data_IF_591631681011
#
_entry.id   IF_591631681011
#
_cell.length_a   1.000
_cell.length_b   1.000
_cell.length_c   1.000
_cell.angle_alpha   90.00
_cell.angle_beta   90.00
_cell.angle_gamma   90.00
#
_symmetry.space_group_name_H-M   'P 1'
#
loop_
_entity.id
_entity.type
_entity.pdbx_description
1 polymer ?
#
# COMPACT_ATOMS: atom_id res chain seq x y z
N UNK A 1 35.26 -17.73 -0.19
CA UNK A 1 33.85 -17.46 0.25
C UNK A 1 33.90 -15.51 -0.25
N UNK A 2 33.65 -15.41 -1.12
CA UNK A 2 33.34 -14.24 -1.53
C UNK A 2 31.89 -13.79 -1.39
N UNK A 3 31.58 -13.06 0.09
CA UNK A 3 30.32 -12.88 0.33
C UNK A 3 29.85 -11.03 -0.28
N UNK A 4 28.90 -11.27 -1.75
CA UNK A 4 28.94 -9.77 -2.23
C UNK A 4 29.17 -8.43 -1.58
N UNK A 5 29.82 -8.14 -1.27
CA UNK A 5 29.67 -6.41 -0.92
C UNK A 5 29.37 -5.62 -2.22
N UNK A 6 28.73 -4.81 -2.57
CA UNK A 6 28.50 -4.29 -3.77
C UNK A 6 29.12 -2.76 -3.76
N UNK A 7 29.93 -2.17 -3.00
CA UNK A 7 30.24 -1.05 -2.69
C UNK A 7 30.02 0.31 -2.40
N UNK A 8 28.53 -0.35 -2.88
CA UNK A 8 27.16 1.16 -2.65
C UNK A 8 26.58 1.81 -1.53
N UNK A 9 27.58 0.66 -0.38
CA UNK A 9 26.66 1.06 0.91
C UNK A 9 27.81 2.55 1.62
N UNK A 10 27.36 3.50 1.77
CA UNK A 10 28.40 5.06 1.89
C UNK A 10 28.70 5.01 3.75
N UNK A 11 29.06 4.75 4.37
CA UNK A 11 29.43 4.48 5.57
C UNK A 11 28.82 5.19 6.53
N UNK A 12 28.37 6.36 5.98
CA UNK A 12 27.50 7.09 6.90
C UNK A 12 25.47 6.92 6.81
N UNK A 13 25.58 5.76 5.73
CA UNK A 13 24.17 5.79 6.00
C UNK A 13 23.43 5.30 6.59
N UNK A 14 23.67 4.12 7.25
CA UNK A 14 23.46 3.37 8.97
C UNK A 14 23.35 4.37 9.76
N UNK A 15 24.53 5.01 10.35
CA UNK A 15 24.15 6.14 11.08
C UNK A 15 23.10 6.83 10.98
N UNK A 16 22.92 7.60 10.09
CA UNK A 16 22.10 8.53 9.41
C UNK A 16 20.11 7.95 9.38
N UNK A 17 20.32 6.98 9.23
CA UNK A 17 19.25 6.38 8.98
C UNK A 17 18.96 5.30 11.22
N UNK A 18 19.93 5.30 11.79
CA UNK A 18 19.81 4.89 12.89
C UNK A 18 19.11 6.17 13.95
N UNK A 19 20.03 7.51 13.48
CA UNK A 19 19.44 9.16 14.05
C UNK A 19 18.25 9.08 13.98
N UNK A 20 17.97 9.40 12.63
CA UNK A 20 16.25 9.43 11.94
C UNK A 20 15.20 8.49 12.98
N UNK A 21 15.93 6.89 12.66
CA UNK A 21 14.98 6.48 13.98
C UNK A 21 14.93 6.83 15.27
N UNK A 22 16.01 7.16 15.66
CA UNK A 22 15.76 7.38 17.11
C UNK A 22 14.78 8.70 17.35
N UNK A 23 15.17 10.09 16.35
CA UNK A 23 14.63 11.23 15.71
C UNK A 23 12.82 10.91 15.83
N UNK A 24 12.38 9.72 15.39
CA UNK A 24 10.87 9.51 15.18
C UNK A 24 10.51 8.36 16.23
N UNK A 25 11.34 7.84 16.95
CA UNK A 25 10.44 7.55 18.07
C UNK A 25 10.59 8.26 19.67
N UNK A 26 11.73 9.07 19.80
CA UNK A 26 11.16 10.28 20.37
C UNK A 26 9.45 10.83 20.50
N UNK A 27 9.55 10.92 19.24
CA UNK A 27 8.17 11.71 18.96
C UNK A 27 7.16 10.74 18.83
N UNK A 28 7.18 9.12 18.90
CA UNK A 28 5.91 8.33 19.74
C UNK A 28 5.83 7.80 18.14
N UNK A 29 6.52 7.72 16.89
CA UNK A 29 6.23 6.52 16.07
C UNK A 29 7.08 4.91 15.83
N UNK A 30 6.43 4.17 15.79
CA UNK A 30 6.82 2.62 15.95
C UNK A 30 7.80 2.98 14.34
N UNK A 31 9.02 2.61 14.52
CA UNK A 31 9.95 2.38 13.45
C UNK A 31 10.79 1.44 13.51
N UNK A 32 11.19 0.55 12.80
CA UNK A 32 11.81 -0.63 12.42
C UNK A 32 13.39 -0.22 11.56
N UNK A 33 14.50 -0.17 11.99
CA UNK A 33 16.11 0.12 11.26
C UNK A 33 16.28 -1.46 10.57
N UNK A 34 16.45 -1.53 9.71
CA UNK A 34 16.64 -2.86 8.32
C UNK A 34 18.15 -2.23 8.36
N UNK A 35 18.77 -2.95 7.48
CA UNK A 35 19.58 -3.36 7.42
C UNK A 35 20.43 -1.93 6.37
N UNK A 36 19.97 -1.65 5.33
CA UNK A 36 19.82 -0.34 4.36
C UNK A 36 18.54 0.70 4.80
N UNK A 37 17.61 0.30 5.55
CA UNK A 37 16.05 1.35 5.18
C UNK A 37 15.48 0.95 6.66
N UNK A 38 14.79 2.13 6.58
CA UNK A 38 14.24 1.95 7.49
C UNK A 38 12.53 2.02 7.42
N UNK A 39 11.81 1.46 8.26
CA UNK A 39 10.24 0.85 7.94
C UNK A 39 9.78 1.95 9.13
N UNK A 40 8.93 2.73 9.18
CA UNK A 40 7.92 3.93 10.17
C UNK A 40 6.63 3.34 10.09
N UNK A 41 6.15 2.87 10.95
CA UNK A 41 4.82 2.26 11.14
C UNK A 41 4.01 3.87 11.03
N UNK A 42 2.99 3.77 9.91
CA UNK A 42 2.12 4.16 8.86
C UNK A 42 2.08 4.58 7.96
N UNK A 43 3.21 4.49 7.03
CA UNK A 43 4.03 4.30 6.13
C UNK A 43 3.62 2.90 5.20
N UNK A 44 3.72 2.75 4.07
CA UNK A 44 3.63 1.67 3.49
C UNK A 44 4.90 2.26 2.31
N UNK A 45 6.05 1.59 3.11
CA UNK A 45 7.66 2.19 2.44
C UNK A 45 8.65 2.04 3.30
N UNK A 46 9.69 1.92 2.88
CA UNK A 46 11.09 2.04 3.52
C UNK A 46 11.90 2.96 3.20
N UNK A 47 12.14 3.87 3.86
CA UNK A 47 13.04 4.88 4.12
C UNK A 47 14.48 4.42 3.63
N UNK A 48 15.01 4.96 2.74
CA UNK A 48 16.62 4.45 2.14
C UNK A 48 17.03 5.95 2.55
N UNK A 49 18.99 5.51 2.67
CA UNK A 49 19.85 6.71 2.78
C UNK A 49 20.73 6.66 1.44
N UNK A 50 20.44 7.46 0.45
CA UNK A 50 21.32 7.45 -0.72
C UNK A 50 21.72 8.36 -1.26
N UNK A 51 23.02 8.53 -1.72
CA UNK A 51 23.50 9.30 -2.31
C UNK A 51 23.39 9.95 -3.70
N UNK A 52 22.94 11.93 -3.54
CA UNK A 52 21.98 11.99 -4.85
C UNK A 52 23.16 12.75 -5.79
N UNK A 53 22.95 12.14 -7.01
CA UNK A 53 23.67 12.60 -8.07
C UNK A 53 24.15 14.33 -8.39
N UNK A 54 23.05 14.43 -8.53
CA UNK A 54 22.80 15.78 -8.75
C UNK A 54 23.15 16.94 -7.24
N UNK A 55 23.76 16.80 -6.24
CA UNK A 55 23.77 17.44 -5.07
C UNK A 55 25.13 17.04 -4.64
N UNK A 56 26.32 16.88 -5.59
CA UNK A 56 27.97 16.64 -5.30
C UNK A 56 27.71 15.58 -4.20
N UNK A 57 27.13 14.56 -4.62
CA UNK A 57 26.92 13.17 -3.78
C UNK A 57 26.72 13.29 -2.53
N UNK A 58 26.11 14.10 -2.20
CA UNK A 58 25.57 14.46 -0.93
C UNK A 58 24.25 13.15 -0.47
N UNK A 59 24.42 12.74 0.36
CA UNK A 59 23.17 11.69 1.14
C UNK A 59 21.56 12.78 1.56
N UNK A 60 20.70 11.82 1.18
CA UNK A 60 19.40 12.40 0.84
C UNK A 60 18.61 10.92 1.99
N UNK A 61 17.87 10.92 2.61
CA UNK A 61 16.74 10.74 3.07
C UNK A 61 16.11 10.38 1.74
N UNK A 62 15.67 9.13 0.94
CA UNK A 62 14.40 8.64 -0.10
C UNK A 62 13.11 8.00 0.22
N UNK A 63 12.37 7.96 0.15
CA UNK A 63 11.26 7.38 0.38
C UNK A 63 11.54 6.06 -0.31
N UNK A 64 10.22 4.88 0.06
CA UNK A 64 10.32 3.43 -1.22
C UNK A 64 10.21 3.81 -2.57
N UNK A 65 9.26 5.13 -2.65
CA UNK A 65 9.16 5.40 -4.45
C UNK A 65 10.79 6.21 -5.18
N UNK A 66 11.47 5.98 -4.10
CA UNK A 66 12.90 7.27 -4.50
C UNK A 66 12.70 8.57 -4.70
N UNK A 67 11.77 9.00 -4.19
CA UNK A 67 11.32 10.48 -3.96
C UNK A 67 12.27 11.21 -2.87
N UNK A 68 13.08 12.29 -3.08
CA UNK A 68 13.97 13.16 -2.26
C UNK A 68 13.10 13.57 -1.09
N UNK A 69 13.11 13.40 0.14
CA UNK A 69 12.61 13.79 1.42
C UNK A 69 13.09 14.50 1.71
N UNK A 70 14.27 14.45 2.47
CA UNK A 70 15.61 15.74 2.94
C UNK A 70 16.65 15.15 2.53
N UNK A 71 17.88 16.31 3.03
CA UNK A 71 19.24 15.92 3.05
C UNK A 71 19.75 14.77 4.77
N UNK A 72 20.38 13.73 4.24
CA UNK A 72 20.76 13.39 5.46
C UNK A 72 21.40 13.83 6.58
N UNK A 73 21.80 14.74 6.54
CA UNK A 73 22.48 15.73 7.90
C UNK A 73 21.53 16.24 8.71
N UNK A 74 20.19 16.59 7.69
CA UNK A 74 19.01 17.23 8.26
C UNK A 74 17.87 16.55 8.90
N UNK A 75 19.13 15.78 9.91
CA UNK A 75 17.79 14.23 10.80
C UNK A 75 16.46 15.34 11.27
N UNK A 76 16.56 16.34 11.81
CA UNK A 76 15.25 16.93 12.29
C UNK A 76 14.10 17.36 11.57
N UNK A 77 14.57 17.83 10.27
CA UNK A 77 13.73 18.10 9.35
C UNK A 77 13.03 17.24 8.88
N UNK A 78 13.79 16.19 8.08
CA UNK A 78 13.59 15.23 7.48
C UNK A 78 12.97 14.67 8.46
N UNK A 79 12.56 14.33 9.92
CA UNK A 79 11.52 13.74 11.15
C UNK A 79 10.64 15.04 10.91
N UNK A 80 10.33 15.81 10.78
CA UNK A 80 8.77 16.64 10.42
C UNK A 80 8.11 16.24 9.14
N UNK A 81 9.14 16.27 8.19
CA UNK A 81 8.77 16.21 6.91
C UNK A 81 8.26 14.91 7.19
N UNK A 82 8.74 14.05 7.52
CA UNK A 82 8.34 12.06 7.61
C UNK A 82 6.89 12.15 8.15
N UNK A 83 6.87 12.75 9.68
CA UNK A 83 5.70 13.07 10.32
C UNK A 83 4.79 13.43 9.88
N UNK A 84 5.01 14.82 9.06
CA UNK A 84 3.45 15.79 8.24
C UNK A 84 3.21 14.20 7.59
N UNK A 85 4.21 14.13 6.67
CA UNK A 85 3.03 12.97 5.63
C UNK A 85 2.50 11.64 6.32
N UNK A 86 3.22 11.58 7.51
CA UNK A 86 2.50 10.27 8.00
C UNK A 86 1.09 10.77 9.05
N UNK A 87 0.64 12.32 8.94
CA UNK A 87 -0.76 13.02 9.80
C UNK A 87 -1.47 13.31 8.36
N UNK A 88 -0.66 13.67 7.11
CA UNK A 88 -1.64 13.26 5.83
C UNK A 88 -2.09 12.10 5.60
N UNK A 89 -3.52 11.62 5.37
CA UNK A 89 -3.63 10.25 5.00
C UNK A 89 -2.80 9.84 4.06
N UNK A 90 -2.55 8.87 4.15
CA UNK A 90 -1.49 8.60 2.72
C UNK A 90 -2.96 7.99 1.78
N UNK A 91 -2.79 8.65 0.52
CA UNK A 91 -4.02 7.96 -0.85
C UNK A 91 -3.13 6.62 -0.53
N UNK A 92 -4.15 5.65 -0.81
CA UNK A 92 -4.07 4.62 -1.15
C UNK A 92 -3.67 3.41 -0.16
N UNK A 93 -3.98 3.34 0.96
CA UNK A 93 -3.23 1.82 1.58
C UNK A 93 -3.43 0.96 1.51
N UNK A 94 -4.31 0.03 0.67
CA UNK A 94 -4.66 -0.64 -0.28
C UNK A 94 -3.97 -0.89 -1.51
N UNK A 95 -3.59 0.08 -2.30
CA UNK A 95 -3.21 -0.52 -3.64
C UNK A 95 -4.09 -0.42 -4.80
N UNK A 96 -4.13 -1.13 -5.84
CA UNK A 96 -5.67 -1.30 -6.82
C UNK A 96 -6.92 -1.36 -6.06
N UNK A 97 -6.45 -2.34 -4.71
CA UNK A 97 -7.84 -2.98 -4.06
C UNK A 97 -8.13 -1.11 -3.58
N UNK A 98 -7.73 -0.69 -3.67
CA UNK A 98 -8.51 1.41 -3.13
C UNK A 98 -9.24 1.65 -4.26
N UNK A 99 -8.73 1.66 -5.32
CA UNK A 99 -9.18 2.19 -6.69
C UNK A 99 -10.64 1.78 -6.70
N UNK A 100 -10.95 -0.23 -6.60
CA UNK A 100 -12.27 -0.82 -6.35
C UNK A 100 -13.08 -0.11 -5.73
N UNK A 101 -12.25 0.01 -4.41
CA UNK A 101 -13.48 0.66 -3.22
C UNK A 101 -14.20 1.88 -3.73
N UNK A 102 -13.19 2.49 -4.51
CA UNK A 102 -13.78 3.94 -4.39
C UNK A 102 -14.85 4.10 -5.30
N UNK A 103 -14.48 3.26 -6.94
CA UNK A 103 -15.57 2.35 -7.49
C UNK A 103 -17.04 2.15 -7.09
N UNK A 104 -16.29 0.93 -6.54
CA UNK A 104 -17.93 0.44 -5.66
C UNK A 104 -18.82 1.49 -4.99
N UNK A 105 -18.13 2.32 -4.42
CA UNK A 105 -18.70 3.44 -3.29
C UNK A 105 -19.39 4.25 -3.93
N UNK A 106 -18.57 4.18 -5.36
CA UNK A 106 -19.41 5.70 -6.67
C UNK A 106 -21.00 4.74 -7.10
N UNK A 107 -20.93 3.84 -7.81
CA UNK A 107 -21.36 3.09 -8.63
C UNK A 107 -22.68 2.14 -7.50
N UNK A 108 -22.26 1.41 -6.96
CA UNK A 108 -22.96 0.90 -5.82
C UNK A 108 -22.95 1.01 -4.28
N UNK A 109 -23.19 2.11 -4.02
CA UNK A 109 -23.35 2.55 -2.28
C UNK A 109 -24.31 1.54 -1.33
N UNK A 110 -25.07 0.86 -1.87
CA UNK A 110 -26.07 0.12 -0.86
C UNK A 110 -24.92 -1.39 -0.93
N UNK A 111 -23.69 -1.54 -1.42
CA UNK A 111 -23.22 -2.58 -0.97
C UNK A 111 -22.14 -2.71 0.14
N UNK A 112 -21.98 -2.84 1.01
CA UNK A 112 -21.20 -2.96 2.31
C UNK A 112 -19.57 -3.08 1.63
N UNK A 113 -18.80 -2.15 1.81
CA UNK A 113 -17.40 -2.43 0.85
C UNK A 113 -16.71 -2.10 2.39
N UNK A 114 -15.57 -2.95 2.69
CA UNK A 114 -14.26 -2.61 3.49
C UNK A 114 -13.28 -3.69 2.81
N UNK A 115 -12.37 -2.43 2.91
CA UNK A 115 -10.85 -3.36 2.92
C UNK A 115 -10.34 -3.69 3.92
N UNK A 116 -9.49 -4.97 3.76
CA UNK A 116 -8.77 -5.74 5.17
C UNK A 116 -7.74 -6.21 4.49
N UNK A 117 -6.47 -5.94 5.78
CA UNK A 117 -4.76 -6.46 4.98
C UNK A 117 -4.46 -7.93 5.85
N UNK A 118 -5.01 -8.96 5.05
CA UNK A 118 -4.99 -9.85 5.84
C UNK A 118 -3.24 -9.86 5.69
N UNK A 119 -2.20 -9.87 7.12
CA UNK A 119 -1.21 -10.33 7.23
C UNK A 119 -0.52 -11.77 7.23
N UNK A 120 -0.20 -11.74 6.26
CA UNK A 120 1.06 -13.35 6.17
C UNK A 120 1.76 -13.76 7.36
N UNK A 121 0.69 -14.33 8.21
CA UNK A 121 1.03 -14.84 9.23
C UNK A 121 0.61 -16.25 9.20
N UNK A 122 1.12 -17.56 9.29
CA UNK A 122 1.71 -18.59 9.32
C UNK A 122 0.89 -20.03 8.54
N UNK A 123 1.44 -20.35 7.84
CA UNK A 123 1.80 -21.75 7.38
C UNK A 123 0.40 -22.38 7.90
N UNK A 124 -0.34 -22.18 8.55
CA UNK A 124 -1.08 -23.22 9.29
C UNK A 124 -2.78 -23.11 8.77
N UNK A 125 -3.36 -24.02 7.88
CA UNK A 125 -4.41 -23.95 7.48
C UNK A 125 -5.34 -23.02 6.64
N UNK A 126 -5.13 -23.36 5.30
CA UNK A 126 -6.88 -23.12 4.29
C UNK A 126 -6.74 -21.49 4.14
N UNK A 127 -5.22 -21.55 3.23
CA UNK A 127 -5.28 -20.59 2.04
C UNK A 127 -5.34 -19.59 2.15
N UNK A 128 -6.11 -18.58 3.21
CA UNK A 128 -6.45 -17.28 2.77
C UNK A 128 -4.98 -16.60 2.23
N UNK A 129 -5.15 -16.04 0.81
CA UNK A 129 -4.26 -15.62 0.21
C UNK A 129 -3.80 -14.32 0.74
N UNK A 130 -2.82 -14.30 1.28
CA UNK A 130 -2.19 -12.92 2.39
C UNK A 130 -2.03 -12.00 1.12
N UNK A 131 -2.76 -10.77 2.09
CA UNK A 131 -2.11 -9.91 0.83
C UNK A 131 -3.59 -8.76 1.32
N UNK A 132 -3.72 -7.85 0.27
CA UNK A 132 -5.03 -6.77 0.53
C UNK A 132 -6.08 -7.14 -0.17
N UNK A 133 -7.56 -7.13 0.40
CA UNK A 133 -9.08 -7.84 -0.16
C UNK A 133 -9.88 -6.62 0.16
N UNK A 134 -10.76 -6.76 -0.85
CA UNK A 134 -12.00 -5.79 -0.87
C UNK A 134 -13.16 -6.96 -0.09
N UNK A 135 -13.70 -6.84 0.68
CA UNK A 135 -14.99 -7.52 1.01
C UNK A 135 -16.05 -6.54 0.87
N UNK A 136 -17.24 -7.33 0.16
CA UNK A 136 -18.49 -7.07 -0.68
C UNK A 136 -19.50 -7.76 -0.09
N UNK A 137 -20.42 -7.21 0.79
CA UNK A 137 -21.41 -7.53 1.15
C UNK A 137 -22.81 -6.76 0.63
N UNK A 138 -24.02 -7.42 0.15
CA UNK A 138 -25.29 -7.35 0.23
C UNK A 138 -26.18 -8.38 0.44
N UNK A 139 -27.56 -7.76 1.70
CA UNK A 139 -29.08 -8.32 1.48
C UNK A 139 -28.16 -9.89 2.26
N UNK A 140 -26.97 -10.14 2.73
CA UNK A 140 -26.85 -11.17 3.61
C UNK A 140 -25.66 -11.94 2.43
N UNK A 141 -25.51 -11.93 1.65
CA UNK A 141 -24.14 -12.25 0.55
C UNK A 141 -23.17 -11.40 0.94
N UNK A 142 -21.82 -12.18 0.87
CA UNK A 142 -20.90 -11.89 1.42
C UNK A 142 -19.65 -12.24 0.42
N UNK A 143 -18.57 -11.94 -0.38
CA UNK A 143 -17.76 -11.87 -0.81
C UNK A 143 -16.22 -11.30 -1.00
N UNK A 144 -15.39 -11.94 -1.33
CA UNK A 144 -14.10 -11.06 -1.22
C UNK A 144 -13.50 -11.33 -2.62
N UNK A 145 -12.86 -10.51 -2.72
CA UNK A 145 -11.66 -9.96 -3.79
C UNK A 145 -10.33 -9.86 -3.98
N UNK A 146 -9.67 -10.04 -4.67
CA UNK A 146 -8.38 -9.64 -4.13
C UNK A 146 -7.69 -9.57 -5.42
N UNK A 147 -6.60 -8.25 -5.51
CA UNK A 147 -6.03 -8.26 -6.87
C UNK A 147 -4.79 -9.31 -6.92
N UNK A 148 -5.03 -9.80 -8.40
CA UNK A 148 -3.96 -10.60 -8.41
C UNK A 148 -2.81 -9.72 -9.45
N UNK A 149 -1.65 -9.63 -9.12
CA UNK A 149 -0.63 -8.95 -9.58
C UNK A 149 -0.15 -9.90 -11.01
N UNK A 150 -0.04 -11.36 -11.38
CA UNK A 150 0.37 -11.87 -12.48
C UNK A 150 -0.37 -11.92 -13.42
N UNK A 151 -1.81 -11.86 -13.29
CA UNK A 151 -2.71 -11.41 -14.70
C UNK A 151 -3.45 -9.86 -14.67
N UNK A 152 -2.83 -8.74 -13.43
CA UNK A 152 -3.02 -7.51 -13.64
C UNK A 152 -4.35 -7.40 -13.19
N UNK A 153 -4.88 -8.05 -12.55
CA UNK A 153 -6.69 -8.03 -12.61
C UNK A 153 -7.14 -8.50 -11.22
N UNK A 154 -8.46 -7.94 -11.22
CA UNK A 154 -9.22 -8.38 -9.73
C UNK A 154 -9.86 -10.15 -9.91
N UNK A 155 -9.59 -10.50 -8.73
CA UNK A 155 -10.05 -11.94 -8.64
C UNK A 155 -11.20 -12.38 -7.61
N UNK A 156 -11.89 -13.03 -7.80
CA UNK A 156 -12.45 -13.70 -6.42
C UNK A 156 -12.11 -14.58 -5.57
N UNK A 157 -11.98 -13.83 -4.41
CA UNK A 157 -11.02 -14.71 -3.36
C UNK A 157 -11.82 -15.36 -2.77
N UNK A 158 -13.00 -15.36 -2.00
CA UNK A 158 -13.62 -15.94 -1.93
C UNK A 158 -15.54 -15.70 -2.07
N UNK A 159 -16.18 -17.22 -2.05
CA UNK A 159 -17.77 -16.51 -2.49
C UNK A 159 -17.74 -18.36 -3.91
N UNK A 160 -19.14 -17.83 -4.37
CA UNK A 160 -19.39 -19.06 -4.74
C UNK A 160 -18.19 -19.11 -6.66
N UNK A 161 -18.20 -17.95 -6.52
CA UNK A 161 -17.37 -17.91 -7.70
C UNK A 161 -15.82 -17.69 -7.52
N UNK A 162 -15.23 -18.24 -6.47
CA UNK A 162 -13.85 -18.64 -6.16
C UNK A 162 -12.79 -18.56 -7.69
N UNK A 163 -12.22 -17.79 -7.30
CA UNK A 163 -11.25 -17.90 -9.05
C UNK A 163 -11.66 -17.16 -10.33
N UNK A 164 -12.86 -16.78 -10.07
CA UNK A 164 -13.38 -16.21 -11.14
C UNK A 164 -12.38 -14.27 -11.11
N UNK A 165 -12.34 -14.23 -12.68
CA UNK A 165 -11.69 -12.85 -12.78
C UNK A 165 -12.94 -12.11 -13.33
N UNK A 166 -12.38 -10.82 -12.51
CA UNK A 166 -13.11 -9.29 -12.65
C UNK A 166 -12.31 -8.70 -13.73
N UNK A 167 -12.99 -7.50 -14.68
CA UNK A 167 -12.30 -7.12 -15.42
C UNK A 167 -10.58 -6.05 -14.62
N UNK A 168 -10.16 -5.81 -15.87
CA UNK A 168 -8.82 -5.11 -14.80
C UNK A 168 -9.14 -3.48 -14.52
N UNK A 169 -10.68 -3.07 -15.40
CA UNK A 169 -11.67 -2.00 -15.15
C UNK A 169 -11.94 -1.54 -14.18
N UNK A 170 -11.63 -0.83 -13.10
CA UNK A 170 -12.33 -0.88 -12.19
C UNK A 170 -13.89 -0.30 -12.03
N UNK A 171 -14.49 0.21 -12.99
CA UNK A 171 -15.68 0.04 -12.63
C UNK A 171 -16.56 -0.74 -13.44
N UNK A 172 -15.88 -1.73 -14.50
CA UNK A 172 -16.48 -2.72 -15.01
C UNK A 172 -16.06 -3.77 -13.91
N UNK A 173 -15.55 -4.03 -12.92
CA UNK A 173 -15.03 -4.87 -11.68
C UNK A 173 -16.16 -4.38 -10.65
N UNK A 174 -16.41 -3.00 -10.44
CA UNK A 174 -17.82 -3.18 -9.68
C UNK A 174 -18.83 -2.98 -10.20
N UNK A 175 -19.43 -2.99 -11.81
CA UNK A 175 -20.91 -3.47 -12.25
C UNK A 175 -20.73 -5.16 -12.03
N UNK A 176 -19.40 -5.84 -12.26
CA UNK A 176 -19.29 -7.01 -12.29
C UNK A 176 -19.75 -7.62 -10.57
N UNK A 177 -19.32 -6.89 -9.41
CA UNK A 177 -19.79 -7.13 -8.10
C UNK A 177 -20.80 -6.85 -8.20
N UNK A 178 -21.81 -5.71 -8.34
CA UNK A 178 -23.02 -5.78 -8.30
C UNK A 178 -24.25 -6.41 -8.32
N UNK A 179 -23.57 -7.10 -9.74
CA UNK A 179 -24.57 -8.12 -10.67
C UNK A 179 -24.30 -9.17 -10.15
N UNK A 180 -23.17 -9.91 -9.46
CA UNK A 180 -22.91 -10.52 -8.75
C UNK A 180 -23.73 -10.79 -7.31
N UNK A 181 -23.41 -9.94 -6.70
CA UNK A 181 -24.33 -9.49 -5.56
C UNK A 181 -25.60 -9.32 -5.86
N UNK A 182 -26.57 -9.42 -6.42
CA UNK A 182 -27.86 -8.57 -6.90
C UNK A 182 -27.67 -7.42 -6.76
N UNK A 183 -27.17 -6.88 -6.70
CA UNK A 183 -27.50 -5.44 -6.11
C UNK A 183 -27.83 -4.98 -7.17
N UNK A 184 -28.69 -3.90 -7.61
CA UNK A 184 -28.57 -2.71 -8.52
C UNK A 184 -27.49 -1.76 -8.46
N UNK A 185 -27.05 -1.47 -10.16
CA UNK A 185 -26.04 -0.17 -10.10
C UNK A 185 -26.97 0.56 -10.05
N UNK A 186 -26.48 1.90 -9.77
CA UNK A 186 -26.73 3.18 -9.89
C UNK A 186 -26.22 3.68 -11.18
N UNK A 187 -27.14 3.73 -12.10
CA UNK A 187 -27.10 4.54 -13.10
C UNK A 187 -26.42 5.62 -12.96
N UNK A 188 -25.10 5.88 -13.33
CA UNK A 188 -24.83 7.24 -13.75
C UNK A 188 -25.76 8.33 -14.91
N UNK A 189 -25.97 9.57 -14.06
CA UNK A 189 -27.14 10.57 -14.22
C UNK A 189 -26.82 11.47 -15.53
N UNK A 190 -25.01 10.90 -15.79
CA UNK A 190 -24.70 11.57 -17.46
C UNK A 190 -24.51 10.16 -18.54
N UNK A 191 -25.85 9.80 -18.55
CA UNK A 191 -25.77 9.01 -19.81
C UNK A 191 -26.93 9.19 -20.36
N UNK A 192 -27.60 10.32 -20.41
CA UNK A 192 -28.39 10.63 -21.67
C UNK A 192 -28.34 12.21 -22.27
N UNK A 193 -28.06 12.20 -23.11
CA UNK A 193 -27.78 14.06 -24.09
C UNK A 193 -27.44 13.15 -25.29
#
# INVERSE_FOLDING_TARGET
MAENFDGTEHPHAYAQLGALMNQLQGRGFKSKLGRDFLVVGGIVGAITCKPRPTDADRLWFVDGSGEPIAQADHIVDAAVIIAAGLDRPAVTPYGPVDALYAAVRRRVPQVSARCESVPQTSWLEGAKAAGNHLHVAYQGEKRRVSWDAEGESYVWSAGPDTGGRLSVDVEQAAERIAWALGAPVSADPTAEG
#
